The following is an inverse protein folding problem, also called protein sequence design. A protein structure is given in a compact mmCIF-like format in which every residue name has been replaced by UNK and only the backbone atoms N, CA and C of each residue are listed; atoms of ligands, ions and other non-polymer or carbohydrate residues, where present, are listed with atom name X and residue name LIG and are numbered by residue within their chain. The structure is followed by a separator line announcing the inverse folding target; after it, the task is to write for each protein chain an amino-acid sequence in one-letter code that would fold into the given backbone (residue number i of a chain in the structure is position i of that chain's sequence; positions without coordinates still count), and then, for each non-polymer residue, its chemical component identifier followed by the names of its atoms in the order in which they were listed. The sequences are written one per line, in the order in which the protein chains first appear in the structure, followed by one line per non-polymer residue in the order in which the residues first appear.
data_IF_701338850187
#
_entry.id   IF_701338850187
#
_cell.length_a   1.000
_cell.length_b   1.000
_cell.length_c   1.000
_cell.angle_alpha   90.00
_cell.angle_beta   90.00
_cell.angle_gamma   90.00
#
_symmetry.space_group_name_H-M   'P 1'
#
loop_
_entity.id
_entity.type
_entity.pdbx_description
1 polymer ?
#
# COMPACT_ATOMS: atom_id res chain seq x y z
N UNK A 1 -12.13 -19.35 -13.34
CA UNK A 1 -11.08 -18.47 -12.29
C UNK A 1 -9.22 -19.06 -12.85
N UNK A 2 -9.48 -20.46 -12.52
CA UNK A 2 -8.56 -21.04 -12.60
C UNK A 2 -7.61 -21.16 -13.83
N UNK A 3 -8.33 -21.23 -14.99
CA UNK A 3 -7.73 -21.34 -16.29
C UNK A 3 -7.31 -20.26 -17.28
N UNK A 4 -7.61 -19.34 -16.62
CA UNK A 4 -7.02 -17.95 -17.39
C UNK A 4 -5.45 -17.81 -17.70
N UNK A 5 -4.51 -18.57 -16.95
CA UNK A 5 -3.05 -18.02 -16.77
C UNK A 5 -2.73 -19.64 -17.17
N UNK A 6 -3.59 -20.72 -16.86
CA UNK A 6 -3.18 -22.12 -16.93
C UNK A 6 -1.53 -22.63 -16.38
N UNK A 7 -0.95 -22.95 -16.88
CA UNK A 7 0.57 -23.33 -16.14
C UNK A 7 1.31 -21.69 -16.25
N UNK A 8 0.77 -20.84 -16.97
CA UNK A 8 1.93 -19.57 -16.99
C UNK A 8 1.42 -18.88 -15.91
N UNK A 9 0.35 -19.10 -15.00
CA UNK A 9 0.06 -18.65 -13.65
C UNK A 9 1.27 -18.66 -12.64
N UNK A 10 1.41 -17.36 -11.92
CA UNK A 10 2.67 -17.55 -10.68
C UNK A 10 2.44 -18.47 -9.82
N UNK A 11 3.14 -19.71 -9.40
CA UNK A 11 3.36 -20.50 -8.31
C UNK A 11 3.67 -19.23 -7.37
N UNK A 12 2.87 -20.12 -6.11
CA UNK A 12 3.46 -19.35 -4.61
C UNK A 12 4.61 -19.49 -4.57
N UNK A 13 5.35 -18.05 -3.87
CA UNK A 13 6.96 -17.96 -3.39
C UNK A 13 6.97 -18.71 -1.68
N UNK A 14 7.97 -18.30 -1.24
CA UNK A 14 8.39 -18.53 0.26
C UNK A 14 8.26 -17.20 0.69
N UNK A 15 7.51 -17.17 1.82
CA UNK A 15 7.47 -15.91 2.49
C UNK A 15 8.14 -15.60 3.80
N UNK A 16 8.19 -14.60 4.40
CA UNK A 16 8.61 -14.46 5.71
C UNK A 16 7.71 -12.97 6.16
N UNK A 17 6.77 -13.31 7.17
CA UNK A 17 6.45 -11.82 7.61
C UNK A 17 6.56 -11.46 9.14
N UNK A 18 7.32 -12.26 9.70
CA UNK A 18 7.62 -12.00 11.18
C UNK A 18 6.78 -12.07 12.47
N UNK A 19 5.83 -12.80 11.93
CA UNK A 19 5.19 -12.86 13.37
C UNK A 19 5.24 -13.85 13.88
N UNK A 20 5.22 -13.47 14.92
CA UNK A 20 5.77 -13.92 16.17
C UNK A 20 4.69 -14.05 17.65
N UNK A 21 3.33 -13.18 17.46
CA UNK A 21 2.46 -13.13 18.35
C UNK A 21 1.15 -13.09 17.75
N UNK A 22 0.14 -13.01 19.03
CA UNK A 22 -1.31 -12.34 18.35
C UNK A 22 -0.69 -10.62 17.15
N UNK A 23 -0.48 -9.99 18.59
CA UNK A 23 -0.10 -8.75 18.31
C UNK A 23 0.68 -8.36 17.00
N UNK A 24 1.52 -9.23 16.50
CA UNK A 24 2.43 -8.64 15.36
C UNK A 24 1.69 -9.71 14.31
N UNK A 25 0.32 -10.66 14.18
CA UNK A 25 -0.40 -11.11 13.22
C UNK A 25 -1.43 -10.17 12.84
N UNK A 26 -2.03 -9.72 14.08
CA UNK A 26 -3.03 -8.61 13.69
C UNK A 26 -2.44 -7.24 12.79
N UNK A 27 -1.24 -6.97 13.49
CA UNK A 27 -0.69 -6.15 13.20
C UNK A 27 -0.27 -6.73 10.98
N UNK A 28 0.18 -7.41 11.10
CA UNK A 28 0.60 -7.84 9.99
C UNK A 28 -1.01 -8.09 8.93
N UNK A 29 -1.94 -8.62 9.17
CA UNK A 29 -3.13 -9.12 8.25
C UNK A 29 -3.81 -7.65 8.58
N UNK A 30 -3.46 -6.85 9.41
CA UNK A 30 -3.84 -4.89 8.76
C UNK A 30 -3.82 -4.56 7.41
N UNK A 31 -2.04 -4.48 7.42
CA UNK A 31 -1.55 -4.30 6.60
C UNK A 31 -1.67 -4.86 5.28
N UNK A 32 -1.43 -6.45 5.36
CA UNK A 32 -1.96 -6.79 3.97
C UNK A 32 -2.93 -7.08 3.24
N UNK A 33 -4.30 -6.99 4.36
CA UNK A 33 -6.25 -7.39 3.43
C UNK A 33 -5.70 -6.21 3.23
N UNK A 34 -5.19 -4.71 3.26
CA UNK A 34 -5.60 -2.95 3.13
C UNK A 34 -4.66 -2.68 1.84
N UNK A 35 -3.45 -4.00 1.84
CA UNK A 35 -2.53 -3.81 0.73
C UNK A 35 -3.46 -4.65 -0.63
N UNK A 36 -4.09 -5.67 -0.06
CA UNK A 36 -4.62 -6.45 -1.11
C UNK A 36 -5.69 -5.58 -1.96
N UNK A 37 -6.83 -4.61 -0.79
CA UNK A 37 -8.20 -3.76 -1.25
C UNK A 37 -7.25 -3.34 -2.32
N UNK A 38 -5.64 -2.43 -2.01
CA UNK A 38 -5.26 -1.50 -2.85
C UNK A 38 -5.05 -2.16 -4.45
N UNK A 39 -4.48 -2.98 -3.97
CA UNK A 39 -3.79 -3.85 -5.57
C UNK A 39 -5.15 -4.57 -6.56
N UNK A 40 -5.98 -4.75 -5.82
CA UNK A 40 -7.33 -5.03 -6.73
C UNK A 40 -8.01 -3.78 -7.53
N UNK A 41 -7.60 -2.80 -6.40
CA UNK A 41 -8.80 -1.67 -6.75
C UNK A 41 -7.93 -0.83 -7.81
N UNK A 42 -6.71 -0.78 -7.92
CA UNK A 42 -5.76 -0.38 -8.75
C UNK A 42 -5.29 -0.73 -10.32
N UNK A 43 -5.75 -2.45 -9.82
CA UNK A 43 -5.42 -3.32 -11.38
C UNK A 43 -6.90 -2.97 -11.97
N UNK A 44 -7.79 -2.81 -11.40
CA UNK A 44 -9.33 -2.88 -11.88
C UNK A 44 -9.57 -2.22 -13.33
N UNK A 45 -8.69 -0.81 -13.60
CA UNK A 45 -8.70 -0.43 -14.81
C UNK A 45 -7.37 -1.29 -16.19
N UNK A 46 -6.85 -1.89 -15.19
CA UNK A 46 -6.16 -2.63 -16.11
C UNK A 46 -6.66 -3.75 -16.70
N UNK A 47 -7.73 -4.56 -16.19
CA UNK A 47 -8.05 -5.71 -16.97
C UNK A 47 -9.23 -5.77 -17.93
N UNK A 48 -9.27 -5.67 -19.18
CA UNK A 48 -10.13 -5.99 -20.25
C UNK A 48 -10.89 -6.94 -20.49
N UNK A 49 -11.01 -8.01 -20.14
CA UNK A 49 -11.88 -9.48 -20.06
C UNK A 49 -13.02 -8.71 -18.94
N UNK A 50 -14.29 -8.97 -19.24
CA UNK A 50 -15.42 -9.00 -18.39
C UNK A 50 -15.02 -9.68 -17.21
N UNK A 51 -15.15 -10.83 -17.82
CA UNK A 51 -15.66 -11.81 -16.65
C UNK A 51 -14.18 -11.94 -15.60
N UNK A 52 -12.87 -11.42 -15.95
CA UNK A 52 -11.70 -11.66 -15.13
C UNK A 52 -12.16 -10.18 -13.86
N UNK A 53 -12.85 -9.13 -15.05
CA UNK A 53 -12.67 -7.86 -13.94
C UNK A 53 -13.86 -8.23 -12.57
N UNK A 54 -15.04 -8.74 -13.16
CA UNK A 54 -15.59 -9.58 -12.18
C UNK A 54 -15.03 -10.64 -10.87
N UNK A 55 -14.09 -11.27 -11.33
CA UNK A 55 -13.50 -12.47 -10.62
C UNK A 55 -12.58 -11.15 -9.32
N UNK A 56 -11.56 -10.76 -10.58
CA UNK A 56 -11.08 -9.63 -9.50
C UNK A 56 -12.04 -8.63 -8.75
N UNK A 57 -13.00 -8.07 -8.87
CA UNK A 57 -14.26 -7.49 -7.99
C UNK A 57 -14.45 -8.44 -7.00
N UNK A 58 -14.45 -9.63 -7.27
CA UNK A 58 -15.11 -10.83 -6.25
C UNK A 58 -13.88 -10.90 -5.00
N UNK A 59 -12.78 -10.83 -5.58
CA UNK A 59 -11.56 -10.84 -4.36
C UNK A 59 -11.63 -9.18 -3.77
N UNK A 60 -11.70 -8.32 -4.44
CA UNK A 60 -11.62 -6.89 -3.62
C UNK A 60 -12.64 -7.03 -2.61
N UNK A 61 -14.09 -7.67 -2.52
CA UNK A 61 -14.90 -7.20 -1.51
C UNK A 61 -14.31 -8.13 -0.55
N UNK A 62 -13.77 -9.26 -1.01
CA UNK A 62 -13.24 -9.81 0.10
C UNK A 62 -12.48 -9.74 1.24
N UNK A 63 -11.38 -8.85 0.45
CA UNK A 63 -10.08 -8.54 0.79
C UNK A 63 -10.99 -7.40 1.75
N UNK A 64 -11.58 -6.24 1.59
CA UNK A 64 -11.90 -4.83 2.35
C UNK A 64 -13.18 -5.82 3.48
N UNK A 65 -13.69 -6.67 3.09
CA UNK A 65 -14.39 -7.72 4.52
C UNK A 65 -13.68 -7.67 5.69
N UNK A 66 -12.53 -8.44 5.17
CA UNK A 66 -11.19 -8.95 6.19
C UNK A 66 -10.55 -6.94 6.83
N UNK A 67 -10.37 -6.63 5.95
CA UNK A 67 -10.12 -5.40 6.38
C UNK A 67 -10.41 -4.69 7.27
N UNK A 68 -12.06 -4.38 7.29
CA UNK A 68 -13.10 -4.03 7.68
C UNK A 68 -13.04 -4.74 9.57
N UNK A 69 -13.39 -6.25 9.40
CA UNK A 69 -13.30 -7.31 10.44
C UNK A 69 -11.79 -6.81 11.27
N UNK A 70 -10.77 -6.67 10.55
CA UNK A 70 -9.47 -6.74 11.54
C UNK A 70 -9.53 -5.21 11.96
N UNK A 71 -10.20 -4.30 11.17
CA UNK A 71 -9.87 -3.14 12.10
C UNK A 71 -10.88 -2.87 13.24
N UNK A 72 -11.82 -3.56 13.46
CA UNK A 72 -13.29 -3.82 14.39
C UNK A 72 -12.69 -4.42 15.81
N UNK A 73 -12.66 -5.76 15.58
CA UNK A 73 -12.71 -6.94 16.08
C UNK A 73 -11.14 -7.14 17.36
N UNK A 74 -10.30 -7.18 16.08
CA UNK A 74 -8.87 -7.00 16.23
C UNK A 74 -8.09 -5.79 17.01
N UNK A 75 -8.28 -4.64 16.56
CA UNK A 75 -7.93 -3.80 16.71
C UNK A 75 -8.37 -2.40 17.43
N UNK A 76 -9.57 -2.91 17.90
CA UNK A 76 -11.20 -1.78 18.10
C UNK A 76 -10.38 -0.50 17.83
N UNK A 77 -10.85 -0.17 16.18
CA UNK A 77 -11.05 0.83 15.39
C UNK A 77 -12.00 1.03 14.55
N UNK A 78 -12.22 1.87 13.81
CA UNK A 78 -13.30 1.96 12.85
C UNK A 78 -13.08 0.88 11.89
N UNK A 79 -14.24 0.41 11.77
CA UNK A 79 -14.57 -0.44 10.86
C UNK A 79 -14.26 0.01 8.99
N UNK A 80 -14.82 1.44 9.25
CA UNK A 80 -15.21 1.90 8.11
C UNK A 80 -14.94 2.86 7.89
N UNK A 81 -13.02 3.34 8.30
CA UNK A 81 -12.74 4.89 8.45
C UNK A 81 -12.91 5.72 7.33
N UNK A 82 -13.20 5.13 5.98
CA UNK A 82 -12.83 6.24 4.82
C UNK A 82 -14.19 5.75 3.85
N UNK A 83 -15.22 6.57 3.23
CA UNK A 83 -15.89 6.19 2.00
C UNK A 83 -15.17 5.76 0.88
N UNK A 84 -13.90 5.92 0.62
CA UNK A 84 -13.77 5.45 -0.61
C UNK A 84 -11.67 4.63 0.43
N UNK A 85 -11.85 3.47 -0.69
CA UNK A 85 -10.15 2.83 -0.54
C UNK A 85 -9.35 3.79 -1.82
N UNK A 86 -8.13 3.32 -1.08
CA UNK A 86 -6.75 3.97 -1.90
C UNK A 86 -6.23 2.80 -3.13
N UNK A 87 -6.68 3.15 -4.61
CA UNK A 87 -6.01 2.31 -5.64
C UNK A 87 -4.69 2.31 -5.73
N UNK A 88 -3.53 1.56 -5.96
CA UNK A 88 -2.47 1.85 -5.73
C UNK A 88 -1.80 1.00 -7.13
N UNK A 89 -0.54 1.42 -8.24
CA UNK A 89 -0.22 0.94 -9.63
C UNK A 89 0.57 -0.70 -8.45
N UNK A 90 0.81 -1.14 -9.94
CA UNK A 90 1.64 -2.73 -9.58
C UNK A 90 3.28 -2.36 -8.87
N UNK A 91 3.69 -1.02 -9.47
CA UNK A 91 4.63 -1.02 -8.77
C UNK A 91 5.01 -0.74 -7.42
N UNK A 92 3.43 -0.02 -7.28
CA UNK A 92 3.45 0.45 -5.55
C UNK A 92 3.26 -0.63 -4.70
N UNK A 93 2.59 -1.22 -5.17
CA UNK A 93 1.75 -3.01 -4.51
C UNK A 93 3.28 -3.75 -4.38
N UNK A 94 3.65 -4.04 -5.81
CA UNK A 94 4.76 -4.69 -5.43
C UNK A 94 6.31 -4.47 -4.70
N UNK A 95 6.38 -3.24 -4.76
CA UNK A 95 7.02 -2.47 -3.25
C UNK A 95 6.84 -2.90 -1.78
N UNK A 96 5.55 -2.93 -1.83
CA UNK A 96 5.25 -2.99 -0.39
C UNK A 96 4.82 -4.66 0.29
N UNK A 97 5.19 -5.83 -1.01
CA UNK A 97 5.23 -7.03 -1.28
C UNK A 97 6.47 -7.80 -0.89
N UNK A 98 6.97 -6.86 -1.88
CA UNK A 98 8.30 -7.50 -2.14
C UNK A 98 9.81 -7.49 -0.88
N UNK A 99 9.44 -7.31 0.56
CA UNK A 99 10.23 -7.19 1.09
C UNK A 99 9.85 -9.06 1.98
N UNK A 100 8.48 -9.16 1.82
CA UNK A 100 7.93 -10.42 2.44
C UNK A 100 8.06 -11.61 1.67
N UNK A 101 8.85 -11.47 0.38
CA UNK A 101 8.73 -12.54 -0.11
C UNK A 101 10.41 -13.00 -0.28
N UNK A 102 10.76 -14.17 0.57
CA UNK A 102 12.10 -14.67 0.05
C UNK A 102 12.37 -15.03 -0.92
N UNK A 103 11.86 -16.17 -1.60
CA UNK A 103 12.36 -16.89 -2.90
C UNK A 103 11.23 -17.12 -3.32
N UNK A 104 11.01 -17.33 -5.03
CA UNK A 104 10.09 -17.85 -5.80
C UNK A 104 10.29 -18.93 -6.68
N UNK A 105 9.66 -19.67 -7.14
CA UNK A 105 9.71 -20.92 -8.20
C UNK A 105 10.89 -20.06 -9.35
N UNK A 106 12.01 -20.88 -9.66
CA UNK A 106 12.59 -20.46 -10.88
C UNK A 106 11.68 -20.48 -12.19
N UNK A 107 10.46 -21.27 -11.99
CA UNK A 107 9.38 -21.54 -13.25
C UNK A 107 8.39 -20.49 -13.38
N UNK A 108 8.61 -19.75 -12.34
CA UNK A 108 7.66 -18.37 -12.46
C UNK A 108 7.93 -17.60 -13.50
N UNK A 109 6.86 -17.06 -14.20
CA UNK A 109 7.25 -15.72 -15.10
C UNK A 109 7.72 -14.56 -14.63
N UNK A 110 8.46 -13.69 -15.28
CA UNK A 110 9.23 -12.12 -14.80
C UNK A 110 8.32 -11.87 -14.80
N UNK A 111 7.69 -11.06 -13.80
CA UNK A 111 6.10 -9.81 -13.56
C UNK A 111 6.97 -8.58 -14.20
N UNK A 112 6.06 -8.04 -14.62
CA UNK A 112 7.15 -7.04 -15.53
C UNK A 112 6.46 -5.37 -14.34
N UNK A 113 7.07 -6.17 -12.72
CA UNK A 113 6.92 -4.74 -11.83
C UNK A 113 8.34 -4.63 -11.26
N UNK A 114 8.39 -3.63 -10.57
CA UNK A 114 9.49 -2.99 -9.99
C UNK A 114 9.31 -2.20 -8.65
N UNK A 115 10.62 -3.15 -7.60
CA UNK A 115 10.41 -2.63 -6.33
C UNK A 115 10.98 -1.06 -6.26
N UNK A 116 9.97 -0.14 -5.78
CA UNK A 116 10.53 1.01 -5.50
C UNK A 116 12.00 1.12 -4.54
N UNK A 117 12.86 1.80 -4.54
CA UNK A 117 13.22 2.04 -3.33
C UNK A 117 12.84 2.44 -1.48
N UNK A 118 13.38 1.52 -0.56
CA UNK A 118 12.61 2.02 0.59
C UNK A 118 12.30 3.40 1.02
N UNK A 119 11.05 3.73 1.12
CA UNK A 119 10.65 4.95 2.03
C UNK A 119 10.58 4.48 3.81
N UNK A 120 10.94 5.37 4.62
CA UNK A 120 10.74 5.61 6.02
C UNK A 120 10.34 6.84 7.06
N UNK A 121 9.65 6.64 7.13
CA UNK A 121 8.96 7.79 8.18
C UNK A 121 8.69 7.93 9.44
N UNK A 122 9.16 9.38 10.40
CA UNK A 122 9.31 9.49 11.90
C UNK A 122 8.61 10.18 11.98
N UNK A 123 7.29 10.29 12.96
CA UNK A 123 6.91 9.07 13.87
C UNK A 123 6.20 8.39 12.60
N UNK A 124 5.96 6.39 13.07
CA UNK A 124 5.58 5.90 11.87
C UNK A 124 4.41 5.72 11.93
N UNK A 125 3.60 5.72 12.70
CA UNK A 125 1.66 6.17 12.48
C UNK A 125 1.64 8.17 12.71
N UNK A 126 1.89 9.15 11.73
CA UNK A 126 1.55 10.42 12.17
C UNK A 126 0.65 10.34 11.70
N UNK A 127 0.31 11.90 12.23
CA UNK A 127 -1.63 11.98 12.24
C UNK A 127 -1.48 13.54 11.18
N UNK A 128 -2.71 13.83 11.21
CA UNK A 128 -2.61 15.15 9.99
C UNK A 128 -2.03 16.33 10.81
N UNK A 129 -1.42 17.38 10.22
CA UNK A 129 -0.71 18.10 10.71
C UNK A 129 0.95 17.58 11.53
N UNK A 130 1.54 16.27 11.66
CA UNK A 130 2.60 16.03 12.45
C UNK A 130 3.85 16.29 11.36
N UNK A 131 4.61 16.41 12.08
CA UNK A 131 6.07 16.98 11.17
C UNK A 131 6.85 14.98 11.63
N UNK A 132 6.96 14.70 9.64
CA UNK A 132 7.45 13.45 9.85
C UNK A 132 9.04 13.58 9.18
N UNK A 133 10.03 13.04 9.77
CA UNK A 133 11.12 12.75 9.14
C UNK A 133 11.47 11.78 8.22
N UNK A 134 11.63 12.04 6.95
CA UNK A 134 11.99 11.76 5.60
C UNK A 134 13.29 10.72 5.72
N UNK A 135 13.52 9.50 5.51
CA UNK A 135 14.50 8.54 5.03
C UNK A 135 14.56 8.12 3.91
N UNK A 136 15.01 8.20 2.77
CA UNK A 136 15.26 7.46 1.88
C UNK A 136 16.74 7.43 1.44
N UNK A 137 17.32 6.15 0.30
CA UNK A 137 18.37 6.34 -0.05
C UNK A 137 18.88 7.40 -1.17
N UNK A 138 17.97 8.21 -1.61
CA UNK A 138 18.34 8.97 -2.77
C UNK A 138 17.46 10.38 -2.41
N UNK A 139 17.42 10.75 -1.27
CA UNK A 139 16.69 12.13 -0.74
C UNK A 139 17.51 12.68 -1.16
N UNK A 140 17.02 14.10 -1.68
CA UNK A 140 17.26 15.63 -1.73
C UNK A 140 17.05 16.73 -1.77
N UNK A 141 17.33 17.69 -2.17
CA UNK A 141 16.50 18.79 -2.18
C UNK A 141 15.31 18.73 -3.37
N UNK A 142 14.50 19.66 -3.13
CA UNK A 142 13.06 19.78 -4.30
C UNK A 142 11.87 18.83 -4.56
N UNK A 143 11.97 17.30 -3.40
CA UNK A 143 11.53 16.38 -3.44
C UNK A 143 9.80 16.72 -2.54
N UNK A 144 9.09 16.10 -3.10
CA UNK A 144 7.72 15.93 -2.50
C UNK A 144 7.45 14.65 -1.71
N UNK A 145 6.54 14.27 -0.55
CA UNK A 145 6.25 13.36 -0.19
C UNK A 145 4.27 13.44 -0.78
N UNK A 146 4.04 12.45 -1.25
CA UNK A 146 3.17 12.55 -2.09
C UNK A 146 2.45 11.09 -1.22
N UNK A 147 1.18 11.90 -0.62
CA UNK A 147 0.15 10.92 0.61
C UNK A 147 -0.73 10.87 -0.73
N UNK A 148 -1.84 9.40 -0.49
CA UNK A 148 -2.35 9.27 -1.42
C UNK A 148 -3.54 8.20 -0.33
N UNK A 149 -4.63 8.96 -0.26
CA UNK A 149 -5.13 8.45 0.80
C UNK A 149 -7.43 8.53 -0.24
N UNK A 150 -7.59 7.39 -0.28
CA UNK A 150 -9.27 7.44 -0.64
C UNK A 150 -8.40 7.94 -2.41
N UNK A 151 -9.42 8.31 -2.72
CA UNK A 151 -9.10 8.71 -4.08
C UNK A 151 -8.07 10.30 -4.47
N UNK A 152 -8.01 10.82 -3.21
CA UNK A 152 -6.72 12.30 -3.10
C UNK A 152 -5.63 11.98 -2.94
N UNK A 153 -4.86 12.66 -3.67
CA UNK A 153 -3.24 12.85 -3.54
C UNK A 153 -3.29 13.87 -2.76
N UNK A 154 -2.62 14.42 -1.66
CA UNK A 154 -1.86 15.22 -1.15
C UNK A 154 -0.49 15.45 -1.09
N UNK A 155 -0.12 16.68 -1.61
CA UNK A 155 1.78 16.58 -1.12
C UNK A 155 1.82 17.84 -0.70
N UNK A 156 2.85 17.38 0.27
CA UNK A 156 4.24 18.51 1.02
C UNK A 156 5.70 18.72 0.66
N UNK A 157 6.16 19.73 0.83
CA UNK A 157 7.41 19.86 0.21
C UNK A 157 8.23 19.00 1.41
N UNK A 158 9.37 18.32 0.97
CA UNK A 158 10.35 17.87 1.92
C UNK A 158 11.38 19.41 1.75
N UNK A 159 11.57 19.06 3.28
CA UNK A 159 12.26 20.49 3.76
C UNK A 159 13.25 20.66 4.34
N UNK A 160 14.85 20.31 4.30
CA UNK A 160 15.76 19.79 5.52
C UNK A 160 15.41 18.30 6.32
N UNK A 161 14.56 17.38 5.25
CA UNK A 161 14.83 15.88 5.46
C UNK A 161 12.87 15.85 6.34
N UNK A 162 12.18 16.86 6.45
CA UNK A 162 11.12 16.74 6.58
C UNK A 162 10.10 17.40 5.99
N UNK A 163 8.86 16.45 6.21
CA UNK A 163 7.39 17.31 5.79
C UNK A 163 6.40 17.17 7.01
N UNK A 164 5.44 18.11 6.45
CA UNK A 164 4.45 18.19 7.33
C UNK A 164 3.17 17.40 6.82
N UNK A 165 2.44 16.02 7.51
CA UNK A 165 1.36 15.32 7.07
C UNK A 165 0.12 16.52 6.83
N UNK A 166 -0.82 16.68 5.10
CA UNK A 166 -1.73 17.50 5.30
C UNK A 166 -2.80 16.92 6.56
N UNK A 167 -3.61 18.06 6.82
CA UNK A 167 -4.68 17.57 7.64
C UNK A 167 -6.22 16.34 6.89
N UNK A 168 -6.00 17.00 5.48
CA UNK A 168 -6.94 16.04 5.00
C UNK A 168 -6.74 14.79 4.51
N UNK A 169 -5.58 14.60 4.80
CA UNK A 169 -5.13 12.96 4.64
C UNK A 169 -6.00 11.78 6.03
N UNK A 170 -6.77 12.93 6.63
CA UNK A 170 -7.71 12.15 7.62
C UNK A 170 -7.35 10.70 8.05
N UNK A 171 -8.16 10.21 8.51
CA UNK A 171 -8.12 8.30 9.37
C UNK A 171 -8.35 7.45 8.24
N UNK A 172 -7.52 6.17 8.64
CA UNK A 172 -7.76 5.15 8.04
C UNK A 172 -6.87 5.09 7.00
N UNK A 173 -6.47 3.83 6.43
CA UNK A 173 -5.37 3.46 5.39
C UNK A 173 -4.78 4.73 4.49
N UNK A 174 -3.03 4.94 4.46
CA UNK A 174 -2.74 5.80 4.01
C UNK A 174 -1.44 5.79 3.63
N UNK A 175 -0.96 6.08 2.60
CA UNK A 175 0.18 5.98 1.92
C UNK A 175 0.96 6.78 1.51
N UNK A 176 2.21 7.05 1.70
CA UNK A 176 3.28 7.83 1.21
C UNK A 176 4.22 7.90 0.41
N UNK A 177 4.58 8.22 -0.82
CA UNK A 177 5.67 8.10 -1.92
C UNK A 177 6.27 9.39 -1.91
N UNK A 178 7.78 9.47 -1.59
CA UNK A 178 8.42 10.51 -2.70
C UNK A 178 8.75 10.61 -3.94
N UNK A 179 8.54 11.45 -4.16
CA UNK A 179 8.39 11.87 -5.45
C UNK A 179 9.16 13.28 -5.90
N UNK A 180 9.84 13.13 -7.34
CA UNK A 180 10.51 14.38 -8.22
C UNK A 180 9.84 15.23 -8.08
N UNK A 181 8.08 15.26 -8.12
CA UNK A 181 7.37 16.14 -8.70
C UNK A 181 6.22 16.29 -8.24
N UNK A 182 4.95 16.79 -7.98
CA UNK A 182 3.75 16.87 -8.01
C UNK A 182 2.99 15.54 -8.72
N UNK A 183 3.54 14.67 -9.01
CA UNK A 183 2.93 13.60 -9.87
C UNK A 183 3.37 12.57 -9.16
N UNK A 184 2.33 11.35 -9.03
CA UNK A 184 2.52 10.30 -8.64
C UNK A 184 2.48 8.79 -9.69
N UNK A 185 3.92 8.58 -10.37
CA UNK A 185 3.93 7.74 -11.20
C UNK A 185 5.10 7.00 -11.00
N UNK A 186 5.50 5.90 -12.02
CA UNK A 186 6.90 5.16 -11.74
C UNK A 186 8.01 6.13 -11.78
N UNK A 187 8.01 6.91 -13.26
CA UNK A 187 9.20 7.86 -13.63
C UNK A 187 9.34 8.83 -12.32
N UNK A 188 8.49 8.94 -11.98
CA UNK A 188 8.42 10.84 -10.44
C UNK A 188 8.87 9.73 -9.22
N UNK A 189 8.33 8.80 -8.87
CA UNK A 189 8.45 7.82 -7.76
C UNK A 189 10.26 8.11 -7.68
N UNK A 190 10.68 8.36 -6.37
CA UNK A 190 12.44 7.70 -5.66
C UNK A 190 12.37 7.03 -4.79
N UNK A 191 10.61 6.94 -3.67
CA UNK A 191 10.84 5.79 -2.72
C UNK A 191 9.70 5.60 -2.63
N UNK A 192 9.54 4.50 -1.84
CA UNK A 192 8.53 4.06 -1.22
C UNK A 192 7.33 2.92 -1.51
N UNK A 193 5.84 2.39 -2.07
CA UNK A 193 5.39 3.57 -0.20
C UNK A 193 5.73 3.31 0.63
N UNK A 194 5.00 4.05 1.99
CA UNK A 194 5.33 3.89 3.30
C UNK A 194 3.49 4.08 3.32
N UNK A 195 3.40 2.61 4.07
CA UNK A 195 1.82 2.48 4.70
C UNK A 195 1.82 2.68 6.13
N UNK A 196 0.32 2.97 6.65
CA UNK A 196 0.02 3.19 7.66
C UNK A 196 -1.11 3.16 8.03
N UNK A 197 -1.92 2.75 8.71
CA UNK A 197 -3.52 3.62 9.19
C UNK A 197 -3.34 4.44 10.19
N UNK A 198 -4.43 5.62 10.18
CA UNK A 198 -4.78 6.59 11.52
C UNK A 198 -5.94 6.37 11.99
N UNK A 199 -5.96 5.74 13.45
CA UNK A 199 -6.75 4.96 14.00
C UNK A 199 -8.13 6.26 14.22
N UNK A 200 -9.02 6.19 13.90
CA UNK A 200 -10.37 6.81 14.12
C UNK A 200 -10.44 6.02 15.78
N UNK A 201 -10.30 6.95 16.77
CA UNK A 201 -10.76 6.31 17.78
C UNK A 201 -12.03 6.83 18.24
N UNK A 202 -12.84 5.65 17.96
CA UNK A 202 -14.59 5.79 18.69
C UNK A 202 -14.43 6.51 20.74
#
# INVERSE_FOLDING_TARGET
MFSALGSKATKACSYNFGVTDVKSFVATAQLLEGVGVSAYLGAAASITNPAYLTAAGSILTTEARHESWVNSIPLLDDAFPKPFDTPLNFNQTFSLAAPLIKNCPSTNPKLPVVAFPKLALKPSVPRGGATVTVTADKLSSGKYLAFLSGLQTYYAPVVNGKATVPQEVGYGRIYAVLVKSKKVTDDTTVAGPFAWDIPHKI
#
